data_IF_753523282793
#
_entry.id   IF_753523282793
#
_cell.length_a   1.000
_cell.length_b   1.000
_cell.length_c   1.000
_cell.angle_alpha   90.00
_cell.angle_beta   90.00
_cell.angle_gamma   90.00
#
_symmetry.space_group_name_H-M   'P 1'
#
loop_
_entity.id
_entity.type
_entity.pdbx_description
1 polymer ?
#
# COMPACT_ATOMS: atom_id res chain seq x y z
N UNK A 1 15.31 -25.07 -47.04
CA UNK A 1 14.16 -25.68 -45.87
C UNK A 1 13.61 -23.87 -45.92
N UNK A 2 12.10 -24.24 -46.00
CA UNK A 2 11.57 -22.86 -45.92
C UNK A 2 11.07 -22.12 -44.63
N UNK A 3 11.41 -20.74 -44.21
CA UNK A 3 11.46 -20.31 -43.00
C UNK A 3 9.82 -20.42 -42.60
N UNK A 4 10.05 -20.45 -40.74
CA UNK A 4 8.70 -20.10 -40.68
C UNK A 4 8.66 -18.93 -39.87
N UNK A 5 7.31 -17.94 -40.36
CA UNK A 5 7.04 -17.01 -39.75
C UNK A 5 5.73 -16.99 -39.49
N UNK A 6 5.48 -16.85 -37.84
CA UNK A 6 4.36 -16.41 -37.51
C UNK A 6 4.39 -17.54 -35.96
N UNK A 7 3.20 -17.32 -35.23
CA UNK A 7 2.64 -18.39 -34.44
C UNK A 7 1.52 -19.05 -34.61
N UNK A 8 2.28 -20.12 -34.15
CA UNK A 8 1.28 -21.85 -34.35
C UNK A 8 0.67 -21.94 -32.89
N UNK A 9 -0.39 -22.33 -32.72
CA UNK A 9 -0.85 -23.52 -32.01
C UNK A 9 0.01 -24.78 -31.79
N UNK A 10 0.70 -25.05 -30.81
CA UNK A 10 0.84 -26.48 -30.42
C UNK A 10 0.16 -27.35 -29.28
N UNK A 11 0.31 -28.65 -29.00
CA UNK A 11 -0.10 -29.33 -27.96
C UNK A 11 1.23 -29.73 -27.15
N UNK A 12 1.50 -29.45 -25.80
CA UNK A 12 2.40 -30.23 -25.35
C UNK A 12 2.40 -31.95 -25.36
N UNK A 13 3.39 -32.64 -25.78
CA UNK A 13 3.36 -33.96 -25.72
C UNK A 13 4.08 -34.61 -24.75
N UNK A 14 5.15 -34.19 -23.91
CA UNK A 14 6.06 -34.45 -23.08
C UNK A 14 6.81 -33.09 -22.58
N UNK A 15 6.93 -33.27 -20.89
CA UNK A 15 7.52 -32.50 -20.22
C UNK A 15 8.96 -33.31 -19.62
N UNK A 16 9.23 -34.41 -19.97
CA UNK A 16 10.52 -34.89 -19.45
C UNK A 16 11.67 -34.51 -19.87
N UNK A 17 12.04 -32.99 -19.33
CA UNK A 17 13.42 -32.54 -19.93
C UNK A 17 14.65 -32.87 -19.31
N UNK A 18 15.43 -33.67 -19.78
CA UNK A 18 16.76 -34.01 -19.57
C UNK A 18 17.58 -33.13 -19.08
N UNK A 19 17.82 -31.92 -19.16
CA UNK A 19 18.29 -31.17 -18.96
C UNK A 19 17.88 -29.95 -17.90
N UNK A 20 16.89 -30.58 -17.30
CA UNK A 20 15.81 -30.01 -16.49
C UNK A 20 15.98 -28.46 -16.53
N UNK A 21 15.70 -27.99 -17.86
CA UNK A 21 15.50 -26.37 -18.47
C UNK A 21 14.26 -25.89 -18.32
N UNK A 22 13.10 -27.27 -18.43
CA UNK A 22 11.87 -26.85 -18.23
C UNK A 22 11.25 -26.85 -19.80
N UNK A 23 11.76 -27.03 -20.77
CA UNK A 23 11.40 -27.59 -22.11
C UNK A 23 10.53 -28.31 -22.16
N UNK A 24 9.77 -28.25 -23.16
CA UNK A 24 8.97 -29.34 -23.94
C UNK A 24 8.99 -29.93 -24.87
N UNK A 25 8.29 -31.15 -25.58
CA UNK A 25 8.20 -31.78 -26.54
C UNK A 25 6.50 -31.38 -27.22
N UNK A 26 6.58 -30.84 -28.05
CA UNK A 26 5.16 -30.39 -28.95
C UNK A 26 4.78 -31.04 -30.15
N UNK A 27 3.67 -31.25 -30.17
CA UNK A 27 2.97 -31.33 -31.52
C UNK A 27 2.06 -30.39 -32.05
N UNK A 28 2.54 -30.20 -33.28
CA UNK A 28 2.35 -28.95 -33.81
C UNK A 28 1.48 -28.83 -35.16
N UNK A 29 0.39 -29.32 -35.47
CA UNK A 29 -0.32 -29.76 -36.54
C UNK A 29 0.04 -29.07 -38.00
N UNK A 30 -0.19 -27.74 -37.76
CA UNK A 30 -0.10 -27.03 -38.68
C UNK A 30 1.39 -26.99 -39.87
N UNK A 31 2.54 -27.19 -38.89
CA UNK A 31 3.46 -27.64 -39.44
C UNK A 31 4.65 -28.77 -39.50
N UNK A 32 4.20 -29.36 -38.61
CA UNK A 32 4.49 -30.99 -38.84
C UNK A 32 3.30 -32.18 -38.61
N UNK A 33 2.04 -31.89 -38.90
CA UNK A 33 1.00 -32.80 -38.59
C UNK A 33 0.92 -33.45 -37.35
N UNK A 34 1.62 -35.17 -37.33
CA UNK A 34 1.62 -35.94 -36.12
C UNK A 34 2.70 -36.01 -35.43
N UNK A 35 3.88 -35.62 -36.44
CA UNK A 35 5.21 -35.75 -35.90
C UNK A 35 5.37 -34.45 -34.34
N UNK A 36 5.87 -35.12 -33.43
CA UNK A 36 6.38 -34.77 -32.32
C UNK A 36 8.17 -34.27 -33.00
N UNK A 37 8.03 -31.69 -31.92
CA UNK A 37 9.04 -31.42 -32.55
C UNK A 37 10.32 -31.60 -31.43
N UNK A 38 11.50 -31.40 -31.76
CA UNK A 38 12.75 -31.06 -30.94
C UNK A 38 11.96 -30.72 -29.39
N UNK A 39 13.01 -30.27 -28.79
CA UNK A 39 12.80 -29.61 -27.58
C UNK A 39 12.75 -28.60 -27.57
N UNK A 40 11.32 -27.79 -27.53
CA UNK A 40 10.93 -26.33 -27.33
C UNK A 40 11.33 -25.30 -26.25
N UNK A 41 11.78 -24.29 -26.03
CA UNK A 41 12.10 -23.31 -25.44
C UNK A 41 10.64 -22.68 -24.53
N UNK A 42 10.98 -21.76 -23.60
CA UNK A 42 9.87 -21.50 -22.95
C UNK A 42 10.30 -20.07 -23.29
N UNK A 43 8.99 -19.45 -23.60
CA UNK A 43 9.51 -17.44 -23.36
C UNK A 43 8.77 -17.00 -22.54
N UNK A 44 8.26 -17.13 -21.91
CA UNK A 44 7.59 -17.06 -20.54
C UNK A 44 7.88 -18.02 -19.03
N UNK A 45 6.95 -17.12 -18.40
CA UNK A 45 7.28 -18.04 -16.87
C UNK A 45 6.03 -18.93 -16.60
N UNK A 46 5.57 -20.21 -16.81
CA UNK A 46 4.95 -21.11 -16.79
C UNK A 46 5.42 -22.40 -16.96
N UNK A 47 4.31 -23.45 -16.40
CA UNK A 47 4.50 -25.05 -16.51
C UNK A 47 3.56 -25.06 -17.33
N UNK A 48 3.84 -25.94 -18.47
CA UNK A 48 3.00 -26.58 -19.63
C UNK A 48 2.77 -28.03 -18.64
N UNK A 49 1.44 -28.64 -19.31
CA UNK A 49 1.79 -29.95 -18.65
C UNK A 49 1.13 -31.04 -20.26
N UNK A 50 1.60 -31.88 -20.00
CA UNK A 50 1.34 -33.18 -21.33
C UNK A 50 -0.40 -32.74 -21.19
N UNK A 51 -0.89 -32.48 -22.78
CA UNK A 51 -2.63 -32.51 -23.66
C UNK A 51 -2.64 -30.73 -23.51
N UNK A 52 -1.17 -29.84 -22.97
CA UNK A 52 -1.82 -28.12 -22.86
C UNK A 52 -1.62 -27.63 -24.62
N UNK A 53 -2.72 -26.94 -24.66
CA UNK A 53 -2.55 -25.77 -25.60
C UNK A 53 -1.35 -24.87 -25.34
N UNK A 54 -0.74 -24.39 -26.40
CA UNK A 54 0.08 -23.54 -26.20
C UNK A 54 0.52 -22.73 -27.63
N UNK A 55 1.26 -21.27 -27.69
CA UNK A 55 1.91 -20.90 -28.54
C UNK A 55 2.76 -21.07 -29.04
N UNK A 56 3.12 -21.17 -30.36
CA UNK A 56 4.68 -21.63 -31.30
C UNK A 56 5.22 -20.78 -31.94
N UNK A 57 6.22 -19.88 -31.85
CA UNK A 57 7.42 -19.51 -32.79
C UNK A 57 8.85 -20.57 -33.22
N UNK A 58 9.03 -20.11 -34.03
CA UNK A 58 10.92 -20.49 -34.40
C UNK A 58 11.75 -19.64 -34.43
N UNK A 59 12.63 -19.69 -33.63
CA UNK A 59 14.01 -18.96 -34.56
C UNK A 59 14.44 -18.57 -35.31
N UNK A 60 14.28 -17.66 -35.46
CA UNK A 60 15.04 -17.61 -36.53
C UNK A 60 14.43 -17.85 -37.91
N UNK A 61 12.88 -18.38 -37.99
CA UNK A 61 11.89 -19.17 -38.51
C UNK A 61 12.86 -20.71 -38.70
N UNK A 62 13.69 -21.19 -38.07
CA UNK A 62 14.13 -22.85 -38.08
C UNK A 62 13.25 -23.84 -37.18
N UNK A 63 12.65 -24.62 -37.90
CA UNK A 63 11.46 -25.93 -37.52
C UNK A 63 12.20 -26.42 -36.20
N UNK A 64 13.95 -26.67 -36.05
CA UNK A 64 14.48 -27.30 -34.88
C UNK A 64 14.47 -26.23 -33.97
N UNK A 65 14.38 -24.67 -33.77
CA UNK A 65 14.58 -24.37 -33.13
C UNK A 65 13.23 -23.45 -32.44
N UNK A 66 11.88 -24.74 -31.70
CA UNK A 66 10.74 -24.04 -31.36
C UNK A 66 11.30 -23.15 -29.97
N UNK A 67 9.88 -22.18 -30.11
CA UNK A 67 9.96 -21.73 -28.53
C UNK A 67 8.59 -21.33 -28.25
N UNK A 68 7.70 -21.51 -27.30
CA UNK A 68 6.32 -21.72 -27.01
C UNK A 68 5.85 -20.49 -25.92
N UNK A 69 4.96 -20.12 -25.52
CA UNK A 69 4.08 -19.61 -24.47
C UNK A 69 2.59 -20.23 -24.17
N UNK A 70 3.19 -20.43 -22.91
CA UNK A 70 1.70 -21.59 -22.07
C UNK A 70 0.87 -20.53 -22.61
N UNK A 71 -0.39 -21.00 -22.69
CA UNK A 71 -2.13 -20.50 -22.55
C UNK A 71 -1.93 -20.26 -21.20
N UNK A 72 -2.48 -18.86 -20.52
CA UNK A 72 -2.51 -18.83 -19.53
C UNK A 72 -4.21 -19.54 -19.46
N UNK A 73 -3.95 -20.65 -18.40
CA UNK A 73 -4.73 -21.52 -17.66
C UNK A 73 -5.23 -20.32 -16.89
N UNK A 74 -6.71 -19.99 -16.57
CA UNK A 74 -7.33 -19.68 -15.51
C UNK A 74 -6.94 -20.58 -14.45
N UNK A 75 -5.78 -20.13 -13.55
CA UNK A 75 -5.65 -20.40 -12.45
C UNK A 75 -6.43 -21.45 -11.24
N UNK A 76 -6.93 -22.79 -11.51
CA UNK A 76 -7.60 -23.22 -10.85
C UNK A 76 -7.28 -23.59 -9.09
N UNK A 77 -7.83 -22.90 -8.45
CA UNK A 77 -6.85 -22.43 -7.34
C UNK A 77 -7.27 -23.82 -6.84
N UNK A 78 -5.90 -24.35 -5.81
CA UNK A 78 -5.70 -24.99 -5.05
C UNK A 78 -6.37 -24.82 -3.71
N UNK A 79 -6.59 -26.48 -2.92
CA UNK A 79 -7.18 -25.98 -1.47
C UNK A 79 -5.96 -25.38 -0.59
N UNK A 80 -6.57 -24.30 -0.01
CA UNK A 80 -6.03 -23.50 1.04
C UNK A 80 -5.25 -24.48 2.34
N UNK A 81 -3.91 -24.37 2.16
CA UNK A 81 -3.50 -25.60 3.65
C UNK A 81 -2.86 -23.86 4.86
N UNK A 82 -3.02 -24.52 6.07
CA UNK A 82 -2.42 -23.72 7.07
C UNK A 82 -0.95 -24.12 7.14
N UNK A 83 -0.66 -22.61 6.97
CA UNK A 83 1.18 -21.95 7.07
C UNK A 83 1.68 -22.10 8.31
N UNK A 84 2.50 -23.50 8.24
CA UNK A 84 3.65 -23.40 9.92
C UNK A 84 4.07 -22.17 10.08
N UNK A 85 4.12 -21.89 11.25
CA UNK A 85 4.83 -20.67 11.38
C UNK A 85 6.30 -20.92 12.77
N UNK A 86 7.15 -20.33 12.00
CA UNK A 86 8.11 -20.27 13.20
C UNK A 86 8.07 -19.75 14.85
N UNK A 87 8.93 -20.31 15.70
CA UNK A 87 8.93 -19.69 16.85
C UNK A 87 9.12 -18.68 17.28
N UNK A 88 7.60 -17.67 17.79
CA UNK A 88 7.97 -16.16 18.21
C UNK A 88 7.05 -15.57 16.73
N UNK A 89 6.60 -16.25 15.87
CA UNK A 89 5.35 -16.13 14.88
C UNK A 89 3.95 -16.13 15.80
N UNK A 90 3.24 -15.69 15.27
CA UNK A 90 1.41 -15.93 15.31
C UNK A 90 0.43 -15.64 14.23
N UNK A 91 -0.32 -16.30 14.14
CA UNK A 91 -1.47 -15.31 13.22
C UNK A 91 -1.96 -14.40 13.30
N UNK A 92 -1.81 -13.22 12.85
CA UNK A 92 -2.50 -11.95 12.71
C UNK A 92 -4.07 -11.77 13.28
N UNK A 93 -4.58 -10.92 13.56
CA UNK A 93 -6.21 -10.88 13.46
C UNK A 93 -6.75 -10.43 12.29
N UNK A 94 -6.11 -10.08 10.82
CA UNK A 94 -6.41 -9.62 9.55
C UNK A 94 -6.37 -11.28 9.06
N UNK A 95 -6.32 -12.33 9.52
CA UNK A 95 -6.64 -13.66 9.10
C UNK A 95 -5.14 -14.84 8.98
N UNK A 96 -5.73 -16.20 9.30
CA UNK A 96 -4.32 -17.24 9.25
C UNK A 96 -3.94 -17.40 7.79
N UNK A 97 -2.45 -17.42 7.92
CA UNK A 97 -1.52 -17.87 7.19
C UNK A 97 -1.61 -18.71 6.88
N UNK A 98 -2.22 -18.76 4.93
CA UNK A 98 -2.38 -20.14 4.49
C UNK A 98 -1.47 -19.97 3.45
N UNK A 99 -1.16 -20.99 2.42
CA UNK A 99 -0.86 -21.30 1.45
C UNK A 99 -1.62 -22.09 0.20
N UNK A 100 -1.61 -22.27 -0.78
CA UNK A 100 -2.03 -23.45 -1.91
C UNK A 100 -1.50 -23.09 -2.62
N UNK A 101 -1.06 -24.29 -3.57
CA UNK A 101 -0.71 -25.01 -4.84
C UNK A 101 -1.43 -25.01 -5.63
N UNK A 102 -1.50 -24.29 -7.09
CA UNK A 102 -2.03 -24.07 -8.18
C UNK A 102 -1.77 -24.57 -9.53
N UNK A 103 -2.76 -25.25 -10.05
CA UNK A 103 -2.49 -25.68 -11.37
C UNK A 103 -1.44 -25.60 -12.41
N UNK A 104 -1.21 -24.61 -12.38
CA UNK A 104 -0.02 -23.73 -13.02
C UNK A 104 1.19 -23.80 -12.10
N UNK A 105 1.98 -24.86 -11.23
CA UNK A 105 3.08 -24.62 -10.98
C UNK A 105 3.37 -23.38 -10.35
N UNK A 106 2.30 -22.64 -9.81
CA UNK A 106 2.67 -21.69 -8.56
C UNK A 106 2.27 -21.99 -7.33
N UNK A 107 2.65 -21.32 -6.31
CA UNK A 107 2.48 -21.16 -4.46
C UNK A 107 2.13 -19.89 -4.75
N UNK A 108 0.55 -19.95 -4.13
CA UNK A 108 -0.17 -18.62 -3.62
C UNK A 108 0.04 -18.35 -1.83
N UNK A 109 0.48 -16.83 -1.36
CA UNK A 109 0.34 -16.90 0.44
C UNK A 109 -0.70 -16.37 0.13
N UNK A 110 -1.59 -16.48 1.56
CA UNK A 110 -2.79 -15.50 1.83
C UNK A 110 -3.00 -15.26 3.32
N UNK A 111 -3.56 -14.48 3.66
CA UNK A 111 -3.36 -14.18 5.10
C UNK A 111 -2.55 -13.49 5.81
N UNK A 112 -2.28 -13.32 7.34
CA UNK A 112 -1.58 -12.40 7.66
C UNK A 112 -0.70 -12.61 9.12
N UNK A 113 0.68 -12.50 9.31
CA UNK A 113 1.27 -12.59 10.55
C UNK A 113 2.02 -11.97 11.14
N UNK A 114 2.08 -12.08 12.40
CA UNK A 114 2.56 -11.20 13.21
C UNK A 114 3.57 -11.30 14.10
N UNK A 115 4.91 -10.62 14.68
CA UNK A 115 5.62 -11.31 15.33
C UNK A 115 5.15 -9.94 16.86
N UNK A 116 4.73 -10.57 17.98
CA UNK A 116 4.59 -9.65 19.29
C UNK A 116 5.85 -8.85 20.19
N UNK A 117 7.12 -9.35 19.22
CA UNK A 117 8.15 -8.82 19.78
C UNK A 117 9.53 -8.32 18.79
N UNK A 118 9.90 -7.11 19.12
CA UNK A 118 10.65 -6.56 18.64
C UNK A 118 11.87 -6.74 17.58
N UNK A 119 11.81 -6.70 16.38
CA UNK A 119 12.63 -7.00 15.28
C UNK A 119 13.24 -5.80 14.99
N UNK A 120 15.06 -6.28 14.96
CA UNK A 120 15.84 -4.90 14.96
C UNK A 120 15.85 -4.31 13.13
N UNK A 121 16.21 -3.23 12.97
CA UNK A 121 16.05 -2.46 11.99
C UNK A 121 17.09 -3.30 11.07
N UNK A 122 17.05 -3.54 9.83
CA UNK A 122 17.83 -4.76 8.85
C UNK A 122 18.21 -5.99 8.67
N UNK A 123 17.05 -6.68 9.62
CA UNK A 123 17.41 -7.97 10.12
C UNK A 123 16.82 -9.05 9.21
N UNK A 124 17.04 -10.16 8.82
CA UNK A 124 16.59 -10.52 7.49
C UNK A 124 16.33 -12.10 8.99
N UNK A 125 14.25 -12.02 9.39
CA UNK A 125 14.22 -13.12 9.55
C UNK A 125 13.16 -14.28 9.63
N UNK A 126 12.99 -15.35 9.27
CA UNK A 126 12.50 -16.63 9.27
C UNK A 126 11.08 -16.28 9.62
N UNK A 127 10.01 -16.45 9.29
CA UNK A 127 8.79 -16.64 10.06
C UNK A 127 8.05 -17.51 9.59
N UNK A 128 8.59 -18.82 8.44
CA UNK A 128 7.96 -19.85 7.69
C UNK A 128 8.80 -20.75 7.05
N UNK A 129 8.11 -21.91 6.85
CA UNK A 129 8.45 -23.19 5.70
C UNK A 129 8.04 -23.48 4.77
N UNK A 130 8.08 -23.08 3.71
CA UNK A 130 6.96 -24.00 2.73
C UNK A 130 7.84 -25.38 2.90
N UNK A 131 6.69 -26.65 2.86
CA UNK A 131 7.00 -28.48 2.59
C UNK A 131 7.67 -28.72 1.20
N UNK A 132 8.80 -29.68 1.69
CA UNK A 132 9.98 -29.58 0.80
C UNK A 132 9.53 -30.06 -0.75
N UNK A 133 8.11 -30.54 -1.22
CA UNK A 133 7.72 -30.07 -2.52
C UNK A 133 7.09 -29.15 -2.75
N UNK A 134 7.15 -27.58 -2.01
CA UNK A 134 6.74 -26.83 -2.59
C UNK A 134 7.50 -25.72 -2.98
N UNK A 135 8.49 -25.65 -2.75
CA UNK A 135 9.91 -24.92 -3.26
C UNK A 135 10.00 -24.24 -4.36
N UNK A 136 10.33 -22.55 -4.25
CA UNK A 136 10.14 -21.91 -5.17
C UNK A 136 11.67 -22.58 -6.60
N UNK A 137 11.36 -22.38 -7.52
CA UNK A 137 12.44 -22.69 -8.49
C UNK A 137 13.75 -21.35 -8.56
N UNK A 138 13.39 -20.44 -8.04
CA UNK A 138 14.30 -19.46 -7.52
C UNK A 138 13.63 -18.25 -6.61
N UNK A 139 15.08 -17.90 -5.79
CA UNK A 139 14.68 -16.58 -4.99
C UNK A 139 13.22 -15.67 -5.37
N UNK A 140 12.07 -15.33 -4.92
CA UNK A 140 11.17 -14.59 -5.25
C UNK A 140 10.76 -13.33 -4.40
N UNK A 141 10.57 -12.27 -3.96
CA UNK A 141 10.86 -11.62 -3.63
C UNK A 141 9.62 -10.80 -4.13
N UNK A 142 8.50 -10.35 -2.57
CA UNK A 142 7.52 -9.39 -2.72
C UNK A 142 7.57 -8.31 -2.03
N UNK A 143 7.48 -7.48 -2.41
CA UNK A 143 7.22 -6.40 -1.27
C UNK A 143 5.43 -6.42 -0.71
N UNK A 144 5.41 -6.44 0.56
CA UNK A 144 3.80 -6.26 0.91
C UNK A 144 3.76 -5.21 2.19
N UNK A 145 2.59 -4.50 1.95
CA UNK A 145 2.27 -3.39 2.84
C UNK A 145 2.32 -3.82 4.90
N UNK A 146 2.86 -3.70 5.06
CA UNK A 146 3.09 -3.82 7.03
C UNK A 146 2.16 -3.13 7.50
N UNK A 147 1.70 -3.45 8.16
CA UNK A 147 0.12 -2.57 8.87
C UNK A 147 1.24 -2.47 10.53
N UNK A 148 1.90 -1.05 10.59
CA UNK A 148 2.34 -0.91 11.88
C UNK A 148 0.88 -0.62 12.82
N UNK A 149 -0.04 -1.84 13.30
CA UNK A 149 -1.28 -1.53 13.83
C UNK A 149 -1.27 -0.49 15.29
N UNK A 150 -0.43 0.06 15.98
CA UNK A 150 -0.34 0.95 16.93
C UNK A 150 0.10 2.65 16.18
N UNK A 151 1.06 2.17 14.78
CA UNK A 151 1.63 3.61 14.00
C UNK A 151 0.59 4.21 13.22
N UNK A 152 -0.32 3.23 12.67
CA UNK A 152 -1.40 3.98 11.75
C UNK A 152 -2.74 4.38 12.00
N UNK A 153 -3.13 3.47 13.60
CA UNK A 153 -4.66 4.16 13.74
C UNK A 153 -4.43 5.37 13.88
N UNK A 154 -3.95 6.69 13.61
CA UNK A 154 -4.01 8.13 13.23
C UNK A 154 -5.34 8.11 12.18
N UNK A 155 -6.47 8.18 12.32
CA UNK A 155 -7.76 8.07 11.73
C UNK A 155 -7.54 9.52 11.20
N UNK A 156 -8.10 9.86 10.01
CA UNK A 156 -9.00 11.12 9.59
C UNK A 156 -9.83 11.99 10.81
N UNK A 157 -10.08 12.87 11.15
CA UNK A 157 -10.64 13.31 12.39
C UNK A 157 -11.61 14.63 11.27
N UNK A 158 -12.67 14.82 11.71
CA UNK A 158 -13.63 15.82 11.26
C UNK A 158 -14.56 16.43 12.79
N UNK A 159 -14.10 17.53 12.55
CA UNK A 159 -15.10 18.82 13.69
C UNK A 159 -15.56 19.89 12.68
N UNK A 160 -17.05 19.98 13.60
CA UNK A 160 -18.10 21.01 12.02
C UNK A 160 -18.86 21.66 13.45
N UNK A 161 -18.51 23.32 13.12
CA UNK A 161 -19.61 23.81 14.29
C UNK A 161 -20.54 24.95 13.55
N UNK A 162 -22.32 24.70 13.75
CA UNK A 162 -22.84 25.40 12.90
C UNK A 162 -22.73 27.09 13.52
N UNK A 163 -22.75 27.17 14.94
CA UNK A 163 -22.92 28.80 15.69
C UNK A 163 -22.13 29.35 14.94
N UNK A 164 -22.56 30.52 14.64
CA UNK A 164 -21.76 31.67 14.17
C UNK A 164 -21.25 32.61 15.69
N UNK A 165 -19.99 32.61 15.33
CA UNK A 165 -19.14 33.56 16.33
C UNK A 165 -18.73 34.97 15.69
N UNK A 166 -18.46 35.75 16.50
CA UNK A 166 -18.05 36.81 16.46
C UNK A 166 -16.99 37.22 16.86
N UNK A 167 -15.97 38.37 16.28
CA UNK A 167 -14.83 38.65 17.24
C UNK A 167 -14.50 40.30 16.09
N UNK A 168 -13.70 40.77 17.24
CA UNK A 168 -13.24 42.23 16.65
C UNK A 168 -11.73 42.40 16.78
N UNK A 169 -11.23 41.27 17.44
CA UNK A 169 -10.16 40.92 18.01
C UNK A 169 -8.99 41.21 16.57
N UNK A 170 -8.24 42.04 16.82
CA UNK A 170 -6.92 42.15 16.19
C UNK A 170 -6.03 40.77 15.86
N UNK A 171 -5.76 40.35 17.44
CA UNK A 171 -4.93 39.29 17.26
C UNK A 171 -5.80 38.52 17.23
N UNK A 172 -5.01 36.68 17.06
CA UNK A 172 -6.18 34.98 16.85
C UNK A 172 -6.48 35.06 18.14
N UNK A 173 -7.77 34.53 18.48
CA UNK A 173 -8.34 34.23 19.47
C UNK A 173 -9.70 33.12 19.69
N UNK A 174 -9.39 32.08 20.43
CA UNK A 174 -10.20 31.12 20.35
C UNK A 174 -12.03 31.10 20.83
N UNK A 175 -12.71 30.55 20.14
CA UNK A 175 -13.88 30.33 20.65
C UNK A 175 -14.42 29.30 21.31
N UNK A 176 -15.18 29.93 22.03
CA UNK A 176 -15.67 28.27 22.79
C UNK A 176 -16.56 27.63 22.55
N UNK A 177 -17.34 28.02 21.32
CA UNK A 177 -18.19 27.24 19.85
C UNK A 177 -17.33 26.93 19.07
N UNK A 178 -16.10 27.18 18.84
CA UNK A 178 -15.40 27.54 17.54
C UNK A 178 -14.75 25.54 17.49
N UNK A 179 -14.65 24.87 16.25
CA UNK A 179 -14.24 23.32 16.13
C UNK A 179 -12.55 23.16 17.00
N UNK A 180 -12.74 22.48 17.85
CA UNK A 180 -11.29 21.77 18.55
C UNK A 180 -11.08 20.23 18.46
N UNK A 181 -10.24 19.40 17.86
CA UNK A 181 -10.65 18.16 17.67
C UNK A 181 -9.10 17.79 18.01
N UNK A 182 -9.15 16.34 18.18
CA UNK A 182 -7.76 15.92 19.02
C UNK A 182 -7.56 14.25 18.05
N UNK A 183 -6.06 14.29 17.71
CA UNK A 183 -5.94 13.59 16.98
C UNK A 183 -4.96 12.60 17.48
N UNK A 184 -3.90 11.52 16.90
CA UNK A 184 -2.81 11.02 17.12
C UNK A 184 -2.18 11.21 16.00
N UNK A 185 -1.17 11.66 16.59
CA UNK A 185 -0.02 11.96 15.65
C UNK A 185 0.71 10.77 14.86
N UNK A 186 1.15 10.62 13.34
CA UNK A 186 1.09 9.61 12.30
C UNK A 186 2.81 8.99 12.58
N UNK A 187 3.20 7.78 12.68
CA UNK A 187 4.68 7.77 13.05
C UNK A 187 5.72 8.66 11.80
N UNK A 188 4.65 9.50 10.66
CA UNK A 188 5.70 10.64 9.82
C UNK A 188 5.71 11.83 10.74
N UNK A 189 5.42 11.85 11.96
CA UNK A 189 5.18 13.47 12.46
C UNK A 189 4.90 14.53 12.02
N UNK A 190 4.00 14.08 10.81
CA UNK A 190 3.38 15.24 9.95
C UNK A 190 1.61 15.04 9.66
N UNK A 191 0.89 15.78 9.43
CA UNK A 191 -0.63 16.21 9.04
C UNK A 191 -1.00 16.52 8.36
N UNK A 192 -2.03 17.23 6.86
CA UNK A 192 -2.70 18.16 6.71
C UNK A 192 -3.73 18.23 7.52
N UNK A 193 -3.60 19.62 7.83
CA UNK A 193 -5.30 20.38 8.29
C UNK A 193 -6.09 20.82 7.31
N UNK A 194 -7.18 20.92 6.98
CA UNK A 194 -8.12 21.44 6.03
C UNK A 194 -8.97 22.01 6.92
N UNK A 195 -8.97 23.52 6.83
CA UNK A 195 -10.13 23.97 7.50
C UNK A 195 -10.93 25.22 6.72
N UNK A 196 -11.67 25.56 6.88
CA UNK A 196 -12.56 26.60 6.81
C UNK A 196 -14.20 26.87 7.46
N UNK A 197 -14.65 28.26 7.24
CA UNK A 197 -16.15 28.37 7.03
C UNK A 197 -16.87 29.31 6.77
N UNK A 198 -17.89 29.60 6.73
CA UNK A 198 -18.43 30.61 5.90
C UNK A 198 -18.48 32.13 6.69
N UNK A 199 -17.83 32.91 6.46
CA UNK A 199 -17.49 34.35 6.45
C UNK A 199 -17.83 35.92 5.87
N UNK A 200 -17.98 36.77 7.25
CA UNK A 200 -18.51 38.23 6.77
C UNK A 200 -17.75 39.12 7.37
N UNK A 201 -17.74 40.13 6.96
CA UNK A 201 -16.88 41.36 7.56
C UNK A 201 -17.96 42.42 8.00
N UNK A 202 -17.90 43.67 8.71
CA UNK A 202 -18.85 44.43 8.60
C UNK A 202 -18.67 45.54 7.82
N UNK A 203 -16.91 45.29 7.53
CA UNK A 203 -16.10 46.41 6.46
C UNK A 203 -15.81 46.17 5.05
N UNK A 204 -16.21 47.06 4.30
CA UNK A 204 -15.74 46.98 3.00
C UNK A 204 -14.49 46.20 2.38
N UNK A 205 -13.32 47.26 3.29
CA UNK A 205 -12.32 46.89 3.00
C UNK A 205 -11.48 46.07 4.33
N UNK A 206 -12.43 45.56 5.05
CA UNK A 206 -11.71 44.84 6.35
C UNK A 206 -11.52 43.41 5.60
N UNK A 207 -10.17 42.81 6.69
CA UNK A 207 -10.18 41.04 6.20
C UNK A 207 -10.42 40.29 7.64
N UNK A 208 -10.75 39.30 7.76
CA UNK A 208 -11.46 38.08 8.48
C UNK A 208 -10.57 37.54 7.84
N UNK A 209 -10.17 36.19 9.35
CA UNK A 209 -9.14 35.00 8.72
C UNK A 209 -9.81 33.88 9.79
N UNK A 210 -9.84 32.80 9.23
CA UNK A 210 -9.68 31.70 10.44
C UNK A 210 -8.47 31.41 10.01
N UNK A 211 -7.55 30.69 11.23
CA UNK A 211 -6.21 29.64 11.06
C UNK A 211 -7.09 28.82 11.85
N UNK A 212 -5.48 28.12 12.51
CA UNK A 212 -5.70 26.71 13.13
C UNK A 212 -4.24 27.26 14.09
N UNK A 213 -4.58 27.01 15.23
CA UNK A 213 -3.72 26.39 16.26
C UNK A 213 -3.46 24.91 16.69
N UNK A 214 -2.32 24.36 16.80
CA UNK A 214 -2.04 23.08 16.93
C UNK A 214 -1.08 22.61 18.33
N UNK A 215 -1.34 22.11 19.30
CA UNK A 215 -1.00 21.66 20.84
C UNK A 215 -0.40 20.37 20.51
N UNK A 216 1.06 20.00 20.89
CA UNK A 216 0.90 18.36 21.78
C UNK A 216 1.38 18.76 23.32
N UNK A 217 0.30 18.26 23.88
CA UNK A 217 0.29 18.80 25.40
C UNK A 217 0.29 20.49 25.65
N UNK A 218 1.43 20.99 26.11
CA UNK A 218 1.47 22.16 26.26
C UNK A 218 2.54 22.57 25.25
N UNK A 219 3.04 22.11 24.45
CA UNK A 219 4.14 22.51 23.36
C UNK A 219 2.93 23.13 21.98
N UNK A 220 3.03 24.48 21.76
CA UNK A 220 2.59 24.86 20.56
C UNK A 220 3.26 24.47 19.16
N UNK A 221 2.92 23.30 18.52
CA UNK A 221 3.34 22.92 16.96
C UNK A 221 3.11 23.77 16.06
N UNK A 222 2.04 24.63 16.26
CA UNK A 222 1.39 25.74 15.16
C UNK A 222 0.59 26.55 15.66
N UNK A 223 0.83 28.01 15.41
CA UNK A 223 0.13 29.06 15.62
C UNK A 223 -0.68 29.68 14.55
N UNK A 224 -1.63 30.54 14.50
CA UNK A 224 -2.51 31.11 13.65
C UNK A 224 -1.72 31.99 12.84
N UNK A 225 -1.61 32.03 11.75
CA UNK A 225 -1.10 32.90 10.62
C UNK A 225 -1.63 33.27 9.31
N UNK A 226 -1.78 34.61 9.24
CA UNK A 226 -2.03 35.19 7.80
C UNK A 226 -1.60 34.63 7.05
N UNK A 227 -0.83 33.98 6.94
CA UNK A 227 -0.13 33.75 5.44
C UNK A 227 -0.86 32.32 4.93
N UNK A 228 -1.78 31.49 6.23
CA UNK A 228 -1.62 30.50 6.18
C UNK A 228 -3.27 30.33 6.84
N UNK A 229 -4.01 31.33 6.58
CA UNK A 229 -5.51 31.62 7.05
C UNK A 229 -6.38 30.89 6.04
N UNK A 230 -7.61 30.98 5.55
CA UNK A 230 -9.09 31.18 5.16
C UNK A 230 -8.98 32.49 5.61
N UNK A 231 -9.52 33.24 4.41
CA UNK A 231 -9.45 34.82 4.60
C UNK A 231 -10.82 35.20 3.87
N UNK A 232 -11.41 36.14 3.70
CA UNK A 232 -12.18 36.84 3.15
C UNK A 232 -12.05 38.66 3.34
N UNK A 233 -11.81 39.14 2.12
CA UNK A 233 -11.67 40.90 2.59
C UNK A 233 -13.07 40.87 1.71
N UNK A 234 -13.70 41.94 2.41
CA UNK A 234 -15.18 42.57 2.41
C UNK A 234 -16.61 42.37 3.27
N UNK A 235 -17.86 42.77 2.55
CA UNK A 235 -18.61 42.56 3.30
C UNK A 235 -19.62 41.37 2.99
N UNK A 236 -19.77 40.89 1.88
CA UNK A 236 -20.47 39.30 1.42
C UNK A 236 -19.69 38.52 1.93
N UNK A 237 -21.25 37.53 2.59
CA UNK A 237 -21.02 36.01 2.82
C UNK A 237 -20.73 35.38 2.55
N UNK A 238 -19.17 34.65 2.43
CA UNK A 238 -18.51 33.77 1.69
C UNK A 238 -17.92 32.85 2.29
N UNK A 239 -17.88 31.95 1.74
CA UNK A 239 -17.08 30.09 1.94
C UNK A 239 -15.76 30.20 1.68
N UNK A 240 -14.77 30.58 2.63
CA UNK A 240 -13.51 29.91 2.40
C UNK A 240 -12.95 29.02 3.25
N UNK A 241 -12.11 28.19 3.09
CA UNK A 241 -11.20 27.60 3.29
C UNK A 241 -9.66 26.95 3.04
N UNK A 242 -8.96 26.74 3.83
CA UNK A 242 -7.19 26.77 3.49
C UNK A 242 -7.11 25.58 3.77
N UNK A 243 -5.72 25.06 3.70
CA UNK A 243 -4.92 23.75 4.32
C UNK A 243 -3.48 24.29 4.56
N UNK A 244 -2.93 23.08 5.25
CA UNK A 244 -1.66 23.62 6.04
C UNK A 244 -1.07 22.39 6.82
N UNK A 245 0.64 22.38 6.19
CA UNK A 245 0.89 21.11 6.75
C UNK A 245 1.47 21.17 8.17
N UNK A 246 1.17 20.27 9.02
CA UNK A 246 1.73 20.35 10.45
C UNK A 246 2.85 19.16 10.33
N UNK A 247 3.94 19.98 11.16
CA UNK A 247 4.97 19.27 11.07
C UNK A 247 5.86 19.23 12.29
N UNK A 248 6.98 18.40 12.54
CA UNK A 248 7.65 18.26 14.16
C UNK A 248 6.61 17.40 15.20
N UNK A 249 5.24 16.81 14.53
CA UNK A 249 4.71 16.11 15.80
C UNK A 249 5.25 14.85 15.66
N UNK A 250 5.41 14.58 17.38
CA UNK A 250 5.81 13.89 18.02
C UNK A 250 4.83 12.51 18.02
N UNK A 251 5.73 11.13 17.02
CA UNK A 251 4.93 10.31 16.99
C UNK A 251 4.04 9.30 18.33
N UNK A 252 2.74 9.19 17.51
CA UNK A 252 1.72 8.31 18.66
C UNK A 252 1.49 9.85 19.92
N UNK A 253 1.68 10.86 19.64
CA UNK A 253 1.40 11.96 21.14
C UNK A 253 0.08 12.44 20.61
N UNK A 254 -0.53 12.49 21.19
CA UNK A 254 -2.36 13.19 21.22
C UNK A 254 -1.78 14.57 20.99
N UNK A 255 -2.43 15.10 19.90
CA UNK A 255 -2.35 16.74 18.87
C UNK A 255 -3.75 17.34 19.17
N UNK A 256 -3.97 18.21 19.45
CA UNK A 256 -5.08 19.03 19.32
C UNK A 256 -4.97 20.21 18.54
N UNK A 257 -6.42 20.01 17.70
CA UNK A 257 -6.22 21.49 16.74
C UNK A 257 -7.22 21.91 16.97
N UNK A 258 -7.13 23.08 16.90
CA UNK A 258 -7.89 24.11 17.49
C UNK A 258 -8.49 25.75 16.85
N UNK A 259 -9.51 26.22 15.87
CA UNK A 259 -9.88 26.91 14.89
C UNK A 259 -9.74 28.09 16.32
N UNK A 260 -8.51 29.22 15.13
CA UNK A 260 -8.70 30.33 15.87
C UNK A 260 -9.04 31.86 14.44
N UNK A 261 -9.20 32.30 15.25
CA UNK A 261 -10.37 34.22 14.19
C UNK A 261 -9.44 35.31 14.85
N UNK A 262 -9.34 35.85 13.59
CA UNK A 262 -9.27 37.52 13.78
C UNK A 262 -9.60 38.33 12.90
N UNK A 263 -9.81 39.81 12.97
CA UNK A 263 -10.01 40.39 11.82
C UNK A 263 -8.64 41.94 12.04
N UNK A 264 -8.70 42.38 11.10
CA UNK A 264 -7.63 43.14 10.68
C UNK A 264 -7.59 45.03 11.27
N UNK A 265 -9.27 44.99 11.88
CA UNK A 265 -9.11 46.15 12.61
C UNK A 265 -9.82 46.24 14.00
N UNK A 266 -10.14 46.75 14.92
CA UNK A 266 -10.42 46.97 16.31
C UNK A 266 -11.88 47.69 15.86
N UNK A 267 -12.12 48.55 14.77
CA UNK A 267 -13.78 48.84 13.90
C UNK A 267 -14.37 47.94 13.25
N UNK A 268 -13.56 47.01 12.74
CA UNK A 268 -14.79 45.60 12.24
C UNK A 268 -14.98 44.49 12.99
N UNK A 269 -16.24 43.91 12.63
CA UNK A 269 -16.69 42.62 13.28
C UNK A 269 -16.41 42.10 12.27
N UNK A 270 -15.79 40.55 12.53
CA UNK A 270 -16.14 39.53 11.52
C UNK A 270 -17.05 38.04 12.01
N UNK A 271 -17.74 38.20 11.31
CA UNK A 271 -18.80 36.52 12.01
C UNK A 271 -18.28 35.79 10.87
N UNK A 272 -17.76 34.34 11.79
CA UNK A 272 -17.47 33.02 11.21
C UNK A 272 -18.84 31.89 11.41
N UNK A 273 -19.36 31.07 10.28
CA UNK A 273 -20.71 30.37 10.79
C UNK A 273 -19.93 28.82 9.96
N UNK A 274 -20.86 28.38 9.87
CA UNK A 274 -20.44 26.76 9.51
C UNK A 274 -18.80 26.55 9.72
N UNK A 275 -18.29 26.33 10.90
CA UNK A 275 -17.18 26.25 10.89
C UNK A 275 -16.16 24.85 10.92
N UNK A 276 -15.74 24.85 10.30
CA UNK A 276 -14.95 23.59 9.86
C UNK A 276 -13.39 23.15 10.10
N UNK A 277 -12.94 22.02 10.23
CA UNK A 277 -11.33 21.63 10.57
C UNK A 277 -11.94 19.99 9.86
N UNK A 278 -10.70 19.42 9.18
CA UNK A 278 -10.38 18.24 8.96
C UNK A 278 -9.12 18.04 9.56
N UNK A 279 -8.59 16.90 9.62
CA UNK A 279 -6.94 16.29 10.25
C UNK A 279 -6.78 15.06 9.54
N UNK A 280 -5.72 15.26 8.30
CA UNK A 280 -5.48 14.42 7.80
C UNK A 280 -4.52 13.55 8.11
N UNK A 281 -4.13 13.21 8.99
CA UNK A 281 -2.57 12.27 9.34
C UNK A 281 -1.71 11.78 8.37
N UNK A 282 -0.37 12.26 7.42
CA UNK A 282 0.32 11.81 7.03
C UNK A 282 0.59 10.49 6.98
N UNK A 283 0.20 9.51 6.86
CA UNK A 283 0.92 7.96 7.09
C UNK A 283 2.51 8.42 6.70
N UNK A 284 3.23 7.92 7.39
CA UNK A 284 4.76 7.52 6.70
C UNK A 284 4.67 6.46 5.39
N UNK A 285 4.77 7.10 4.45
CA UNK A 285 4.49 6.60 2.80
C UNK A 285 5.54 5.99 2.53
N UNK A 286 6.94 5.67 3.57
CA UNK A 286 7.94 4.98 3.83
C UNK A 286 7.06 4.32 4.23
N UNK A 287 6.26 3.66 4.04
CA UNK A 287 5.86 2.12 4.94
C UNK A 287 7.11 1.36 5.22
N UNK A 288 7.62 0.72 6.28
CA UNK A 288 8.42 -0.16 5.82
C UNK A 288 7.93 -1.52 5.47
N UNK A 289 7.64 -1.53 3.94
CA UNK A 289 7.39 -2.46 3.46
C UNK A 289 8.36 -3.97 4.01
N UNK A 290 7.71 -4.60 4.27
CA UNK A 290 8.77 -5.91 4.73
C UNK A 290 8.59 -6.59 3.41
N UNK A 291 10.23 -7.07 3.26
CA UNK A 291 10.31 -7.49 1.62
C UNK A 291 10.31 -8.67 1.95
N UNK A 292 9.64 -9.77 1.81
CA UNK A 292 9.24 -11.02 1.98
C UNK A 292 10.16 -11.40 0.42
N UNK A 293 11.07 -12.75 1.15
CA UNK A 293 11.62 -13.05 -0.16
C UNK A 293 11.28 -15.32 0.46
N UNK A 294 10.54 -15.23 -0.62
CA UNK A 294 10.87 -16.54 -0.86
C UNK A 294 12.24 -17.39 -1.24
N UNK A 295 13.04 -18.21 -0.21
CA UNK A 295 13.98 -18.79 -0.85
C UNK A 295 14.16 -20.44 -1.40
N UNK A 296 14.84 -20.13 -1.96
CA UNK A 296 15.33 -21.71 -3.00
C UNK A 296 14.90 -23.24 -2.29
N UNK A 297 15.04 -23.27 -0.78
CA UNK A 297 15.07 -23.99 0.43
C UNK A 297 13.63 -24.51 0.91
N UNK A 298 12.94 -23.45 -0.04
CA UNK A 298 11.68 -23.01 1.14
C UNK A 298 11.39 -22.31 2.09
N UNK A 299 12.52 -21.12 2.49
CA UNK A 299 11.98 -20.69 3.77
C UNK A 299 11.12 -19.65 2.97
N UNK A 300 10.10 -18.63 4.00
CA UNK A 300 10.06 -17.55 3.88
C UNK A 300 10.54 -16.48 4.86
N UNK A 301 11.49 -15.53 4.44
CA UNK A 301 12.12 -14.65 5.15
C UNK A 301 11.50 -13.48 5.12
N UNK A 302 11.59 -12.60 6.02
CA UNK A 302 11.34 -11.21 5.91
C UNK A 302 12.31 -9.98 6.44
N UNK A 303 12.67 -9.27 5.58
CA UNK A 303 13.81 -7.78 5.64
C UNK A 303 12.76 -6.92 6.19
N UNK A 304 12.82 -5.99 7.73
CA UNK A 304 12.30 -5.42 7.92
C UNK A 304 13.34 -3.88 7.53
N UNK A 305 12.99 -2.90 6.72
CA UNK A 305 14.09 -1.84 6.34
C UNK A 305 14.36 -0.55 7.76
N UNK A 306 12.59 -0.34 8.46
CA UNK A 306 12.31 0.75 8.82
C UNK A 306 12.64 0.89 10.51
N UNK A 307 13.20 -0.38 10.56
CA UNK A 307 13.35 -0.35 12.21
C UNK A 307 12.04 -0.70 13.18
N UNK A 308 12.58 -1.11 14.40
CA UNK A 308 12.15 -1.77 15.57
C UNK A 308 10.84 -1.16 15.79
N UNK A 309 8.96 -1.71 15.32
CA UNK A 309 8.30 -1.58 16.03
C UNK A 309 7.79 -2.86 17.27
N UNK A 310 6.94 -2.45 18.25
CA UNK A 310 6.97 -3.74 19.15
C UNK A 310 5.98 -4.83 18.79
N UNK A 311 5.11 -4.39 17.65
CA UNK A 311 4.60 -5.55 16.98
C UNK A 311 4.10 -5.10 15.32
N UNK A 312 4.92 -6.19 14.52
CA UNK A 312 4.40 -6.17 12.89
C UNK A 312 3.56 -6.70 12.55
N UNK A 313 2.67 -6.58 11.46
CA UNK A 313 1.38 -6.82 10.62
C UNK A 313 1.77 -7.11 9.35
N UNK A 314 1.79 -8.36 8.67
CA UNK A 314 2.72 -8.53 7.62
C UNK A 314 1.66 -9.43 6.71
N UNK A 315 0.65 -8.58 5.49
CA UNK A 315 -0.13 -9.20 4.82
C UNK A 315 0.74 -10.53 3.75
N UNK A 316 0.18 -11.52 3.43
CA UNK A 316 0.70 -12.86 2.41
C UNK A 316 0.12 -12.28 1.41
N UNK A 317 -1.05 -11.84 1.51
CA UNK A 317 -1.90 -11.86 0.40
C UNK A 317 -1.82 -11.35 -0.97
N UNK A 318 -1.50 -12.22 -2.23
CA UNK A 318 -0.94 -11.53 -3.31
C UNK A 318 0.53 -12.05 -4.03
N UNK A 319 1.31 -13.05 -2.82
CA UNK A 319 2.04 -13.19 -2.60
C UNK A 319 2.27 -14.70 -3.58
N UNK A 320 3.06 -14.62 -4.91
CA UNK A 320 3.15 -16.06 -5.88
C UNK A 320 4.54 -16.51 -5.85
N UNK A 321 4.79 -17.66 -6.22
CA UNK A 321 5.98 -17.87 -6.88
C UNK A 321 5.83 -19.51 -7.63
N UNK A 322 6.77 -19.37 -8.57
CA UNK A 322 6.54 -20.71 -9.05
C UNK A 322 6.99 -21.94 -8.23
N UNK A 323 6.88 -23.11 -8.03
CA UNK A 323 7.49 -24.45 -7.70
C UNK A 323 8.03 -25.16 -8.37
N UNK A 324 9.00 -26.30 -8.39
CA UNK A 324 9.81 -27.24 -9.38
C UNK A 324 8.71 -28.07 -9.22
#
# INVERSE_FOLDING_TARGET
MIPLYGTYSGIVVSTQDPQNRGRVRLRIPQIMGTAVSGWAESATIGAALPGDQVYVTFDGGDRNHPIYWPRLRPAVPGIWTPLALESGWVPSSAGSPVYRVTQDGMVELSGSVENPSAIGTGVVVKFASLPLGIRPVEPHRATTATIYRTAYNSKTVYGEFRTTSSTTSAAYVTDANGPSITFIASASGQAVVVFGAMMQNTTATGRCLMSVRCLQGATVLAEGDDNRAAELQGTNNTSASNSRQLTGLTPGATCTVTAVYRTEGASSSAAFDNKWIVVIPVGQHDTPAARITMETNGDLMALFPGGAAPTYDMSLTGIRARII
#
